data_IF_965279111888
#
_entry.id   IF_965279111888
#
_cell.length_a   1.000
_cell.length_b   1.000
_cell.length_c   1.000
_cell.angle_alpha   90.00
_cell.angle_beta   90.00
_cell.angle_gamma   90.00
#
_symmetry.space_group_name_H-M   'P 1'
#
loop_
_entity.id
_entity.type
_entity.pdbx_description
1 polymer ?
#
# COMPACT_ATOMS: atom_id res chain seq x y z
N UNK A 1 0.18 -9.86 69.59
CA UNK A 1 -0.26 -11.05 68.61
C UNK A 1 -0.84 -10.32 67.76
N UNK A 2 -0.30 -9.46 66.65
CA UNK A 2 0.20 -10.61 65.33
C UNK A 2 -1.57 -10.22 64.40
N UNK A 3 -1.64 -8.81 64.19
CA UNK A 3 -2.71 -9.08 62.97
C UNK A 3 -2.30 -9.10 61.21
N UNK A 4 -0.73 -9.50 61.08
CA UNK A 4 -0.09 -9.33 59.83
C UNK A 4 0.01 -10.50 58.53
N UNK A 5 -0.75 -12.11 59.36
CA UNK A 5 -0.76 -12.72 58.53
C UNK A 5 -1.89 -13.06 57.98
N UNK A 6 -3.08 -12.52 58.05
CA UNK A 6 -4.58 -12.56 57.69
C UNK A 6 -4.48 -11.91 56.03
N UNK A 7 -3.89 -10.82 56.18
CA UNK A 7 -4.10 -10.10 54.78
C UNK A 7 -2.73 -10.51 53.79
N UNK A 8 -1.92 -11.40 54.03
CA UNK A 8 -1.02 -12.01 53.26
C UNK A 8 -2.03 -13.33 52.45
N UNK A 9 -2.57 -14.13 53.28
CA UNK A 9 -3.34 -15.23 53.11
C UNK A 9 -4.03 -14.96 52.09
N UNK A 10 -4.84 -13.73 52.16
CA UNK A 10 -6.11 -13.25 51.13
C UNK A 10 -5.47 -12.94 49.94
N UNK A 11 -4.74 -12.18 49.50
CA UNK A 11 -3.84 -11.85 48.75
C UNK A 11 -3.19 -12.84 47.78
N UNK A 12 -2.62 -14.50 48.23
CA UNK A 12 -2.69 -15.56 47.72
C UNK A 12 -3.64 -16.20 47.07
N UNK A 13 -4.79 -16.10 47.65
CA UNK A 13 -6.24 -16.71 47.00
C UNK A 13 -6.17 -15.95 45.65
N UNK A 14 -6.12 -14.75 45.78
CA UNK A 14 -6.99 -13.70 44.68
C UNK A 14 -6.12 -13.99 43.34
N UNK A 15 -4.54 -14.24 43.79
CA UNK A 15 -3.56 -14.43 42.68
C UNK A 15 -3.89 -15.74 41.82
N UNK A 16 -4.42 -16.72 42.48
CA UNK A 16 -4.07 -18.16 42.05
C UNK A 16 -5.73 -18.39 41.35
N UNK A 17 -7.08 -17.67 41.95
CA UNK A 17 -7.83 -17.51 40.83
C UNK A 17 -8.14 -16.71 39.19
N UNK A 18 -7.12 -15.56 39.51
CA UNK A 18 -6.98 -14.77 38.09
C UNK A 18 -6.23 -15.69 37.52
N UNK A 19 -5.04 -16.75 37.35
CA UNK A 19 -4.23 -16.97 36.52
C UNK A 19 -5.28 -19.05 36.70
N UNK A 20 -5.75 -19.17 37.03
CA UNK A 20 -7.01 -19.91 36.76
C UNK A 20 -7.83 -19.65 35.35
N UNK A 21 -8.70 -18.28 35.69
CA UNK A 21 -9.68 -17.80 34.41
C UNK A 21 -8.30 -17.90 33.05
N UNK A 22 -7.58 -16.95 33.26
CA UNK A 22 -6.61 -17.03 32.04
C UNK A 22 -6.60 -18.24 31.19
N UNK A 23 -6.02 -19.07 31.74
CA UNK A 23 -6.13 -20.51 31.31
C UNK A 23 -7.06 -20.81 30.64
N UNK A 24 -8.12 -21.01 31.39
CA UNK A 24 -9.41 -21.65 30.50
C UNK A 24 -9.95 -20.50 29.48
N UNK A 25 -9.74 -19.07 29.25
CA UNK A 25 -10.15 -18.62 27.78
C UNK A 25 -8.76 -18.48 26.88
N UNK A 26 -7.38 -19.33 27.27
CA UNK A 26 -6.71 -19.44 25.88
C UNK A 26 -7.18 -21.18 25.51
N UNK A 27 -7.60 -21.88 26.44
CA UNK A 27 -8.50 -23.23 25.74
C UNK A 27 -9.17 -22.85 24.85
N UNK A 28 -10.37 -22.02 25.40
CA UNK A 28 -11.26 -22.01 24.75
C UNK A 28 -11.15 -21.67 23.26
N UNK A 29 -10.33 -20.85 23.23
CA UNK A 29 -10.15 -19.59 21.91
C UNK A 29 -9.23 -20.99 21.14
N UNK A 30 -8.62 -21.83 21.54
CA UNK A 30 -7.79 -23.11 20.83
C UNK A 30 -9.18 -23.53 20.18
N UNK A 31 -9.83 -24.34 21.03
CA UNK A 31 -10.84 -24.83 20.35
C UNK A 31 -11.71 -24.63 19.47
N UNK A 32 -12.61 -23.41 19.30
CA UNK A 32 -12.79 -22.14 18.58
C UNK A 32 -12.16 -22.66 17.02
N UNK A 33 -10.62 -22.67 17.26
CA UNK A 33 -10.41 -22.33 15.78
C UNK A 33 -9.81 -23.68 15.31
N UNK A 34 -10.17 -24.80 15.99
CA UNK A 34 -9.74 -26.18 15.17
C UNK A 34 -11.64 -26.62 14.13
N UNK A 35 -12.57 -25.94 14.81
CA UNK A 35 -13.89 -26.56 14.05
C UNK A 35 -14.27 -26.26 12.69
N UNK A 36 -13.49 -25.63 12.11
CA UNK A 36 -14.09 -24.70 10.93
C UNK A 36 -12.66 -25.24 9.39
N UNK A 37 -12.51 -25.86 9.18
CA UNK A 37 -11.49 -25.96 7.86
C UNK A 37 -12.10 -25.24 7.14
N UNK A 38 -11.61 -24.05 6.50
CA UNK A 38 -11.92 -22.94 5.35
C UNK A 38 -12.25 -23.49 4.08
N UNK A 39 -13.13 -23.21 3.97
CA UNK A 39 -14.46 -23.97 2.61
C UNK A 39 -13.15 -23.55 1.74
N UNK A 40 -13.12 -24.55 1.03
CA UNK A 40 -12.34 -24.41 -0.96
C UNK A 40 -13.15 -23.90 -1.50
N UNK A 41 -14.88 -23.92 -1.60
CA UNK A 41 -15.45 -23.13 -2.54
C UNK A 41 -15.92 -21.42 -2.31
N UNK A 42 -15.14 -20.90 -1.06
CA UNK A 42 -14.59 -19.94 -1.03
C UNK A 42 -13.34 -19.28 -1.21
N UNK A 43 -12.43 -20.42 -2.30
CA UNK A 43 -11.86 -19.52 -3.35
C UNK A 43 -12.07 -18.71 -3.95
N UNK A 44 -12.19 -17.65 -3.62
CA UNK A 44 -12.46 -15.77 -4.14
C UNK A 44 -12.70 -15.69 -5.11
N UNK A 45 -13.57 -15.57 -5.69
CA UNK A 45 -13.59 -15.69 -7.50
C UNK A 45 -12.87 -14.36 -7.58
N UNK A 46 -11.56 -14.98 -8.47
CA UNK A 46 -10.79 -13.20 -8.68
C UNK A 46 -12.12 -12.46 -10.00
N UNK A 47 -12.89 -11.59 -8.69
CA UNK A 47 -13.25 -10.50 -9.61
C UNK A 47 -12.60 -9.68 -10.30
N UNK A 48 -11.74 -9.64 -11.57
CA UNK A 48 -11.34 -9.06 -12.40
C UNK A 48 -11.82 -7.54 -11.98
N UNK A 49 -11.71 -6.65 -11.63
CA UNK A 49 -11.77 -4.77 -11.13
C UNK A 49 -11.61 -4.47 -12.45
N UNK A 50 -13.31 -4.46 -13.27
CA UNK A 50 -13.62 -3.78 -14.78
C UNK A 50 -14.00 -2.36 -14.01
N UNK A 51 -13.37 -1.51 -13.58
CA UNK A 51 -13.28 -0.36 -13.78
C UNK A 51 -12.29 0.78 -14.47
N UNK A 52 -13.13 1.34 -15.28
CA UNK A 52 -12.13 1.61 -16.46
C UNK A 52 -11.57 3.07 -15.61
N UNK A 53 -11.67 2.84 -14.21
CA UNK A 53 -10.49 4.12 -13.40
C UNK A 53 -9.95 3.49 -12.31
N UNK A 54 -9.79 2.02 -12.41
CA UNK A 54 -8.80 0.88 -11.72
C UNK A 54 -7.39 1.16 -11.63
N UNK A 55 -6.86 1.75 -11.13
CA UNK A 55 -4.80 1.84 -11.58
C UNK A 55 -4.48 2.22 -10.19
N UNK A 56 -3.25 2.48 -10.54
CA UNK A 56 -2.22 2.89 -9.41
C UNK A 56 -2.40 4.47 -9.35
N UNK A 57 -2.25 5.51 -8.45
CA UNK A 57 -2.42 7.51 -8.28
C UNK A 57 -1.28 7.54 -7.94
N UNK A 58 -0.90 8.26 -8.88
CA UNK A 58 0.87 9.25 -7.88
C UNK A 58 -0.11 10.30 -7.38
N UNK A 59 0.14 10.62 -6.14
CA UNK A 59 -0.54 11.56 -5.66
C UNK A 59 0.85 12.43 -4.21
N UNK A 60 0.77 13.82 -4.60
CA UNK A 60 2.14 14.31 -3.46
C UNK A 60 1.16 14.49 -1.99
N UNK A 61 2.10 13.89 -1.46
CA UNK A 61 1.68 14.02 0.29
C UNK A 61 2.71 15.13 0.83
N UNK A 62 1.44 16.12 0.68
CA UNK A 62 2.45 17.79 1.83
C UNK A 62 2.88 17.18 2.75
N UNK A 63 2.11 16.48 3.86
CA UNK A 63 2.57 16.24 4.61
C UNK A 63 4.16 15.51 5.19
N UNK A 64 3.87 14.15 3.85
CA UNK A 64 5.28 13.85 4.40
C UNK A 64 6.11 14.15 3.13
N UNK A 65 5.75 15.62 2.26
CA UNK A 65 6.82 15.99 1.46
C UNK A 65 7.32 14.88 0.47
N UNK A 66 6.64 13.81 0.15
CA UNK A 66 6.71 12.61 -0.83
C UNK A 66 5.77 12.47 -2.05
N UNK A 67 5.78 11.59 -2.84
CA UNK A 67 5.23 11.10 -4.32
C UNK A 67 4.80 9.89 -3.46
N UNK A 68 3.41 9.26 -3.32
CA UNK A 68 2.94 8.31 -2.68
C UNK A 68 2.31 7.83 -4.10
N UNK A 69 2.33 6.22 -4.54
CA UNK A 69 1.82 5.53 -5.49
C UNK A 69 0.46 4.61 -4.10
N UNK A 70 -0.56 5.50 -5.20
CA UNK A 70 -1.59 4.32 -4.15
C UNK A 70 -2.66 3.25 -5.36
N UNK A 71 -2.81 2.16 -4.92
CA UNK A 71 -3.36 1.42 -5.84
C UNK A 71 -5.24 1.81 -5.45
N UNK A 72 -5.48 2.26 -6.17
CA UNK A 72 -7.43 2.31 -5.82
C UNK A 72 -7.80 2.08 -7.06
N UNK A 73 -9.49 1.15 -6.54
CA UNK A 73 -10.61 0.54 -7.76
C UNK A 73 -11.00 2.12 -8.19
N UNK A 74 -10.97 3.33 -7.72
CA UNK A 74 -11.79 4.36 -7.83
C UNK A 74 -10.91 5.15 -8.34
N UNK A 75 -11.44 6.30 -9.16
CA UNK A 75 -10.64 7.63 -9.57
C UNK A 75 -10.47 8.64 -8.13
N UNK A 76 -9.67 9.02 -8.37
CA UNK A 76 -8.38 10.11 -7.55
C UNK A 76 -8.51 11.45 -7.70
N UNK A 77 -9.18 12.07 -7.13
CA UNK A 77 -9.20 13.60 -7.74
C UNK A 77 -7.47 14.85 -7.56
N UNK A 78 -7.03 14.03 -6.62
CA UNK A 78 -5.71 14.74 -6.02
C UNK A 78 -4.63 14.27 -6.70
N UNK A 79 -5.09 13.31 -7.55
CA UNK A 79 -4.10 12.59 -8.15
C UNK A 79 -3.37 13.50 -9.36
N UNK A 80 -1.69 13.24 -9.45
CA UNK A 80 -1.01 14.12 -10.63
C UNK A 80 -0.64 13.12 -11.76
N UNK A 81 -0.84 11.88 -11.21
CA UNK A 81 -1.09 10.80 -12.57
C UNK A 81 -1.83 9.27 -12.03
N UNK A 82 -1.84 8.86 -13.10
CA UNK A 82 -2.51 7.43 -13.37
C UNK A 82 -1.85 6.19 -13.90
N UNK A 83 -1.20 5.57 -13.48
CA UNK A 83 -0.63 3.73 -14.25
C UNK A 83 -2.04 3.10 -14.30
N UNK A 84 -2.45 3.13 -15.07
CA UNK A 84 -3.00 1.72 -15.82
C UNK A 84 -2.60 0.73 -16.15
N UNK A 85 -2.60 -0.29 -15.62
CA UNK A 85 -2.24 -1.41 -15.63
C UNK A 85 -2.29 -2.44 -16.88
N UNK A 86 -1.41 -3.03 -17.83
CA UNK A 86 -2.15 -3.66 -18.43
C UNK A 86 -1.30 -5.24 -18.48
N UNK A 87 -1.01 -5.89 -17.53
CA UNK A 87 -1.00 -7.00 -16.67
C UNK A 87 -2.11 -7.44 -15.33
N UNK A 88 -2.42 -8.62 -15.27
CA UNK A 88 -3.51 -8.37 -13.53
C UNK A 88 -2.58 -8.18 -12.24
N UNK A 89 -3.68 -7.16 -12.07
CA UNK A 89 -2.96 -6.98 -10.40
C UNK A 89 -3.37 -7.80 -9.35
N UNK A 90 -2.61 -7.91 -8.75
CA UNK A 90 -3.48 -8.54 -7.10
C UNK A 90 -4.61 -8.25 -6.74
N UNK A 91 -5.76 -8.63 -6.47
CA UNK A 91 -6.90 -8.00 -5.48
C UNK A 91 -6.55 -7.01 -4.40
N UNK A 92 -5.75 -7.53 -3.99
CA UNK A 92 -5.10 -7.15 -2.49
C UNK A 92 -4.55 -6.00 -2.38
N UNK A 93 -4.20 -5.32 -3.28
CA UNK A 93 -3.32 -3.94 -3.66
C UNK A 93 -4.59 -2.86 -3.50
N UNK A 94 -5.72 -3.30 -4.52
CA UNK A 94 -6.57 -2.66 -4.14
C UNK A 94 -7.62 -2.20 -3.01
N UNK A 95 -7.83 -3.48 -2.48
CA UNK A 95 -8.31 -4.29 -1.48
C UNK A 95 -8.19 -3.31 -0.12
N UNK A 96 -6.82 -3.35 -0.21
CA UNK A 96 -6.03 -2.78 1.22
C UNK A 96 -5.51 -0.98 0.81
N UNK A 97 -5.88 -0.72 -0.32
CA UNK A 97 -5.52 1.13 -0.92
C UNK A 97 -3.92 0.29 -0.56
N UNK A 98 -3.30 -0.09 -0.95
CA UNK A 98 -1.43 -0.34 -0.93
C UNK A 98 -1.41 0.70 -1.56
N UNK A 99 -0.04 1.19 -0.66
CA UNK A 99 0.40 2.74 -0.94
C UNK A 99 2.29 2.23 -0.96
N UNK A 100 2.31 3.18 -1.95
CA UNK A 100 4.28 2.42 -1.89
C UNK A 100 4.94 4.43 -1.98
N UNK A 101 5.38 4.33 -0.91
CA UNK A 101 6.00 6.24 -0.52
C UNK A 101 7.48 5.63 -1.86
N UNK A 102 7.58 6.63 -2.73
CA UNK A 102 8.29 6.78 -3.89
C UNK A 102 9.44 7.98 -3.07
N UNK A 103 10.38 7.29 -2.96
CA UNK A 103 12.01 7.79 -2.65
C UNK A 103 13.18 7.78 -3.37
N UNK A 104 13.79 8.47 -3.77
CA UNK A 104 15.13 8.72 -3.84
C UNK A 104 16.02 7.93 -3.31
N UNK A 105 17.32 7.54 -3.59
CA UNK A 105 18.59 7.49 -2.95
C UNK A 105 18.30 8.23 -1.45
N UNK A 106 18.66 8.22 -0.38
CA UNK A 106 18.88 8.93 1.17
C UNK A 106 20.00 9.43 0.65
N UNK A 107 20.36 11.04 0.28
CA UNK A 107 21.22 11.74 0.17
C UNK A 107 21.26 12.33 1.10
N UNK A 108 22.78 13.08 2.30
CA UNK A 108 22.90 13.55 3.01
C UNK A 108 22.12 14.73 3.25
N UNK A 109 22.06 15.60 2.15
CA UNK A 109 21.42 16.86 2.05
C UNK A 109 19.85 16.44 1.21
N UNK A 110 18.72 16.83 2.16
CA UNK A 110 17.58 16.91 1.60
C UNK A 110 17.37 17.76 0.58
N UNK A 111 17.53 17.74 -0.52
CA UNK A 111 16.94 18.38 -1.85
C UNK A 111 16.00 18.38 -2.40
N UNK A 112 14.68 18.91 -2.08
CA UNK A 112 13.19 18.72 -1.78
C UNK A 112 12.95 18.47 -3.21
N UNK A 113 13.63 19.15 -4.34
CA UNK A 113 13.87 19.36 -6.24
C UNK A 113 14.54 17.98 -6.66
N UNK A 114 15.28 17.19 -6.33
CA UNK A 114 15.85 16.07 -6.49
C UNK A 114 14.83 14.40 -5.74
N UNK A 115 13.81 15.28 -4.29
CA UNK A 115 13.03 13.97 -3.84
C UNK A 115 12.07 14.01 -5.17
N UNK A 116 11.85 15.06 -5.61
CA UNK A 116 10.47 15.26 -6.37
C UNK A 116 10.42 14.44 -7.59
N UNK A 117 12.07 14.81 -8.09
CA UNK A 117 11.85 14.06 -9.68
C UNK A 117 12.58 12.65 -9.12
N UNK A 118 12.97 12.12 -8.28
CA UNK A 118 13.06 11.00 -7.72
C UNK A 118 12.12 10.12 -7.37
N UNK A 119 11.08 10.54 -7.06
CA UNK A 119 9.74 10.66 -6.79
C UNK A 119 8.58 9.82 -8.29
N UNK A 120 8.93 10.86 -8.87
CA UNK A 120 8.53 10.63 -10.34
C UNK A 120 8.95 9.47 -10.94
N UNK A 121 10.48 9.21 -11.09
CA UNK A 121 11.06 8.00 -11.94
C UNK A 121 10.99 7.12 -11.21
N UNK A 122 10.48 6.87 -9.73
CA UNK A 122 10.33 5.60 -9.23
C UNK A 122 8.85 5.57 -9.72
N UNK A 123 8.18 6.24 -9.78
CA UNK A 123 6.65 5.69 -10.81
C UNK A 123 6.74 5.09 -12.03
N UNK A 124 7.29 5.62 -12.72
CA UNK A 124 7.72 5.43 -14.24
C UNK A 124 8.42 4.05 -14.00
N UNK A 125 8.90 3.39 -12.70
CA UNK A 125 9.41 2.09 -12.97
C UNK A 125 8.09 1.07 -12.63
N UNK A 126 7.56 1.60 -11.96
CA UNK A 126 6.33 1.22 -11.34
C UNK A 126 5.05 0.73 -12.76
N UNK A 127 5.28 1.75 -13.77
CA UNK A 127 4.76 1.46 -14.43
C UNK A 127 5.39 0.79 -15.98
N UNK A 128 6.46 1.03 -15.79
CA UNK A 128 7.59 -0.20 -16.49
C UNK A 128 6.63 -2.13 -16.02
N UNK A 129 7.30 -2.13 -14.97
CA UNK A 129 6.91 -3.05 -13.80
C UNK A 129 5.85 -3.76 -13.92
N UNK A 130 4.23 -3.00 -14.43
CA UNK A 130 2.91 -3.11 -14.48
C UNK A 130 2.57 -3.39 -16.03
N UNK A 131 3.68 -3.30 -16.66
CA UNK A 131 3.42 -3.10 -18.46
C UNK A 131 2.31 -1.63 -18.65
N UNK A 132 2.15 -1.35 -17.93
CA UNK A 132 1.10 -0.25 -17.93
C UNK A 132 1.06 0.99 -18.98
N UNK A 133 -0.17 1.71 -18.92
CA UNK A 133 0.48 3.16 -19.55
C UNK A 133 0.08 4.39 -18.38
N UNK A 134 0.67 5.34 -18.63
CA UNK A 134 0.87 6.44 -17.72
C UNK A 134 -0.04 7.71 -18.33
N UNK A 135 -0.70 8.16 -17.82
CA UNK A 135 -1.97 8.95 -18.27
C UNK A 135 -1.67 10.34 -16.88
N UNK A 136 -1.57 12.05 -17.24
CA UNK A 136 -1.22 12.61 -16.39
C UNK A 136 -3.00 12.90 -16.59
N UNK A 137 -2.91 13.83 -14.69
CA UNK A 137 -4.10 14.53 -14.72
C UNK A 137 -4.93 15.34 -14.65
N UNK A 138 -5.19 15.71 -13.88
CA UNK A 138 -5.96 17.87 -13.91
C UNK A 138 -4.92 18.31 -13.24
N UNK A 139 -4.64 17.78 -11.77
CA UNK A 139 -3.56 18.13 -10.64
C UNK A 139 -1.96 17.69 -11.07
N UNK A 140 -1.62 17.05 -12.18
CA UNK A 140 -0.63 17.69 -12.69
C UNK A 140 0.04 18.88 -12.85
N UNK A 141 -1.20 19.91 -13.62
CA UNK A 141 -0.95 21.38 -13.51
C UNK A 141 -0.43 21.93 -12.04
N UNK A 142 -0.81 21.67 -10.71
CA UNK A 142 -0.30 22.16 -9.75
C UNK A 142 1.50 21.15 -9.39
N UNK A 143 2.28 20.72 -9.98
CA UNK A 143 3.02 20.00 -10.00
C UNK A 143 3.66 20.05 -11.28
N UNK A 144 3.81 21.43 -11.79
CA UNK A 144 4.86 21.23 -13.46
C UNK A 144 4.75 20.02 -14.29
N UNK A 145 3.99 19.42 -13.97
CA UNK A 145 4.57 17.67 -14.67
C UNK A 145 3.92 17.75 -15.90
N UNK A 146 3.65 18.85 -16.33
CA UNK A 146 3.13 18.98 -17.64
C UNK A 146 4.14 19.84 -18.79
N UNK A 147 5.04 20.32 -17.99
CA UNK A 147 6.12 20.80 -18.62
C UNK A 147 7.45 19.78 -18.45
N UNK A 148 7.78 18.76 -17.52
CA UNK A 148 8.68 17.45 -17.84
C UNK A 148 8.73 16.74 -19.01
N UNK A 149 9.86 16.73 -20.14
CA UNK A 149 10.05 15.72 -20.45
C UNK A 149 10.27 14.83 -20.21
N UNK A 150 9.48 13.83 -20.46
CA UNK A 150 10.47 12.37 -20.22
C UNK A 150 10.99 11.83 -21.58
N UNK A 151 12.13 11.30 -21.14
CA UNK A 151 12.37 10.72 -22.27
C UNK A 151 12.56 9.28 -21.90
N UNK A 152 12.28 8.38 -22.71
CA UNK A 152 12.23 6.93 -23.02
C UNK A 152 12.95 6.26 -23.53
N UNK A 153 14.60 5.55 -23.16
CA UNK A 153 15.78 5.05 -23.78
C UNK A 153 15.03 3.31 -24.19
N UNK A 154 15.15 3.62 -25.54
CA UNK A 154 15.25 2.01 -26.54
C UNK A 154 16.35 1.87 -26.38
N UNK A 155 16.90 0.40 -26.33
CA UNK A 155 18.30 0.18 -26.34
C UNK A 155 18.00 0.06 -28.16
N UNK A 156 19.13 0.25 -28.84
CA UNK A 156 19.30 0.31 -29.78
C UNK A 156 18.37 -0.89 -31.23
N UNK A 157 17.49 -1.49 -30.94
CA UNK A 157 16.25 -2.27 -31.84
C UNK A 157 15.11 -1.51 -32.30
N UNK A 158 15.22 -1.24 -33.46
CA UNK A 158 14.32 -0.41 -34.00
C UNK A 158 13.36 0.19 -33.64
N UNK A 159 13.07 1.87 -33.82
CA UNK A 159 11.58 2.27 -33.47
C UNK A 159 10.27 1.50 -33.40
N UNK A 160 10.56 1.06 -32.50
CA UNK A 160 8.77 -0.12 -32.24
C UNK A 160 8.00 1.02 -31.71
N UNK A 161 7.10 1.88 -31.93
CA UNK A 161 6.00 2.77 -31.49
C UNK A 161 5.60 2.34 -30.26
N UNK A 162 6.19 2.77 -29.17
CA UNK A 162 5.86 2.49 -27.94
C UNK A 162 6.23 3.52 -26.61
N UNK A 163 5.64 4.99 -27.02
CA UNK A 163 5.75 5.51 -25.61
C UNK A 163 4.75 6.97 -25.85
N UNK A 164 4.00 7.51 -27.08
CA UNK A 164 3.27 8.28 -26.61
C UNK A 164 2.84 8.41 -25.43
N UNK A 165 3.26 9.87 -24.51
CA UNK A 165 2.75 10.12 -23.34
C UNK A 165 1.48 11.22 -24.57
N UNK A 166 0.11 10.72 -24.32
CA UNK A 166 -1.07 11.63 -24.48
C UNK A 166 -1.18 12.54 -23.52
N UNK A 167 0.45 13.95 -23.74
CA UNK A 167 -0.25 15.09 -23.24
C UNK A 167 -1.83 15.38 -23.43
#
# INVERSE_FOLDING_TARGET
MQPEQAHQQQQQQHHHEKQQQQQQHHHEKQQQLQQHPPDPSKRRRSTTVSQDHAGCYLAYDQNLSKWIATWSPVYMLEAAAILSPRVKVPQFKYNKKERVVLEGEKSASRDVKKDYYSGICSFFKLVRDFKGDLTLLPAAEDFELKEMILVGLHGNEEPCECAFIRI
#
